data_IF_441329935950
#
_entry.id   IF_441329935950
#
_cell.length_a   1.000
_cell.length_b   1.000
_cell.length_c   1.000
_cell.angle_alpha   90.00
_cell.angle_beta   90.00
_cell.angle_gamma   90.00
#
_symmetry.space_group_name_H-M   'P 1'
#
loop_
_entity.id
_entity.type
_entity.pdbx_description
1 polymer ?
#
# COMPACT_ATOMS: atom_id res chain seq x y z
N UNK A 1 -56.63 55.96 46.28
CA UNK A 1 -56.11 57.19 46.96
C UNK A 1 -55.11 57.13 47.82
N UNK A 2 -54.23 57.91 48.11
CA UNK A 2 -53.94 59.15 46.82
C UNK A 2 -53.10 58.90 45.94
N UNK A 3 -52.75 59.49 44.90
CA UNK A 3 -52.38 61.29 44.58
C UNK A 3 -50.95 61.55 45.50
N UNK A 4 -50.07 61.62 44.26
CA UNK A 4 -50.49 63.20 43.29
C UNK A 4 -49.08 63.31 42.56
N UNK A 5 -48.96 64.33 41.11
CA UNK A 5 -47.97 65.25 40.71
C UNK A 5 -47.07 65.14 40.53
N UNK A 6 -45.85 65.71 39.34
CA UNK A 6 -46.25 66.86 38.15
C UNK A 6 -45.65 66.60 37.38
N UNK A 7 -45.88 67.56 36.47
CA UNK A 7 -45.54 68.03 35.31
C UNK A 7 -43.81 68.81 35.56
N UNK A 8 -43.47 69.36 34.08
CA UNK A 8 -43.32 69.84 33.47
C UNK A 8 -42.44 69.24 32.06
N UNK A 9 -42.53 70.04 30.55
CA UNK A 9 -42.03 70.08 29.15
C UNK A 9 -40.83 71.39 29.22
N UNK A 10 -39.96 71.65 28.58
CA UNK A 10 -40.19 70.95 27.09
C UNK A 10 -38.62 71.61 26.09
N UNK A 11 -38.47 71.02 25.39
CA UNK A 11 -37.78 71.87 24.31
C UNK A 11 -37.20 71.01 23.23
N UNK A 12 -37.43 71.08 21.94
CA UNK A 12 -36.28 70.87 20.62
C UNK A 12 -36.79 69.98 19.51
N UNK A 13 -37.12 70.59 18.33
CA UNK A 13 -37.36 69.97 16.88
C UNK A 13 -35.85 70.40 16.30
N UNK A 14 -36.17 69.23 15.62
CA UNK A 14 -34.91 69.15 14.29
C UNK A 14 -34.50 67.77 14.11
N UNK A 15 -34.01 67.66 12.50
CA UNK A 15 -34.60 66.75 11.55
C UNK A 15 -33.93 65.85 11.06
N UNK A 16 -35.15 64.72 10.40
CA UNK A 16 -34.20 64.06 8.92
C UNK A 16 -33.35 62.99 9.03
N UNK A 17 -33.02 61.68 8.75
CA UNK A 17 -33.06 61.24 7.49
C UNK A 17 -33.25 59.75 8.02
N UNK A 18 -34.07 59.36 6.21
CA UNK A 18 -34.20 57.69 6.24
C UNK A 18 -32.96 57.24 5.64
N UNK A 19 -32.94 56.56 6.37
CA UNK A 19 -31.48 55.14 6.24
C UNK A 19 -32.39 54.11 5.22
N UNK A 20 -32.29 54.51 4.00
CA UNK A 20 -31.90 52.79 2.82
C UNK A 20 -31.37 51.98 4.20
N UNK A 21 -32.47 50.98 4.02
CA UNK A 21 -31.51 49.58 4.11
C UNK A 21 -31.29 48.91 3.51
N UNK A 22 -29.82 48.53 3.28
CA UNK A 22 -28.84 47.88 2.76
C UNK A 22 -28.63 46.76 2.88
N UNK A 23 -29.57 45.95 2.12
CA UNK A 23 -29.71 44.59 2.08
C UNK A 23 -28.61 44.03 2.15
N UNK A 24 -27.78 42.91 2.75
CA UNK A 24 -26.70 42.63 2.74
C UNK A 24 -27.25 41.42 2.20
N UNK A 25 -26.79 41.08 0.58
CA UNK A 25 -26.84 40.33 0.34
C UNK A 25 -25.63 39.08 0.84
N UNK A 26 -26.06 38.43 1.48
CA UNK A 26 -24.97 37.00 2.11
C UNK A 26 -24.70 35.90 0.88
N UNK A 27 -23.95 36.72 -0.13
CA UNK A 27 -23.61 35.01 -0.56
C UNK A 27 -23.08 34.20 -0.17
N UNK A 28 -23.72 33.41 -0.17
CA UNK A 28 -23.55 31.54 0.75
C UNK A 28 -22.66 31.06 -0.79
N UNK A 29 -21.46 30.88 -0.46
CA UNK A 29 -20.89 30.27 -1.16
C UNK A 29 -20.83 29.22 -1.22
N UNK A 30 -20.83 28.06 -2.46
CA UNK A 30 -21.10 26.95 -1.73
C UNK A 30 -19.65 26.06 -1.62
N UNK A 31 -19.37 25.95 -0.55
CA UNK A 31 -18.25 24.88 -0.69
C UNK A 31 -18.22 23.63 -1.52
N UNK A 32 -17.67 23.95 -2.44
CA UNK A 32 -17.32 22.35 -3.12
C UNK A 32 -16.57 21.39 -2.27
N UNK A 33 -17.32 20.74 -1.83
CA UNK A 33 -16.92 19.17 -0.92
C UNK A 33 -15.53 18.72 -2.11
N UNK A 34 -14.35 18.51 -2.30
CA UNK A 34 -13.19 18.07 -2.92
C UNK A 34 -13.48 16.80 -2.37
N UNK A 35 -14.57 15.72 -3.05
CA UNK A 35 -13.90 14.56 -2.44
C UNK A 35 -12.39 14.60 -2.73
N UNK A 36 -11.43 14.29 -2.15
CA UNK A 36 -10.41 13.42 -2.47
C UNK A 36 -10.48 12.31 -2.27
N UNK A 37 -10.54 11.41 -3.14
CA UNK A 37 -10.54 10.35 -3.66
C UNK A 37 -8.70 10.00 -3.33
N UNK A 38 -8.51 9.42 -2.22
CA UNK A 38 -7.19 8.84 -2.21
C UNK A 38 -7.00 7.41 -3.55
N UNK A 39 -6.12 7.91 -4.43
CA UNK A 39 -5.63 6.97 -5.23
C UNK A 39 -5.65 5.42 -4.99
N UNK A 40 -6.15 4.41 -5.63
CA UNK A 40 -5.84 3.08 -4.82
C UNK A 40 -4.50 2.66 -4.90
N UNK A 41 -4.12 1.80 -3.90
CA UNK A 41 -2.66 1.36 -3.80
C UNK A 41 -2.22 0.78 -4.30
N UNK A 42 -1.51 1.28 -5.17
CA UNK A 42 -0.17 0.56 -6.10
C UNK A 42 1.30 0.28 -5.98
N UNK A 43 1.77 -0.73 -5.80
CA UNK A 43 3.15 -0.86 -5.44
C UNK A 43 4.18 -0.75 -6.63
N UNK A 44 5.39 -0.75 -6.83
CA UNK A 44 6.34 -0.50 -7.23
C UNK A 44 7.20 -1.89 -6.56
N UNK A 45 7.90 -2.26 -6.90
CA UNK A 45 9.17 -3.63 -7.18
C UNK A 45 10.15 -3.81 -8.13
N UNK A 46 10.84 -3.96 -7.98
CA UNK A 46 12.01 -4.01 -8.92
C UNK A 46 13.06 -5.37 -8.22
N UNK A 47 13.73 -6.04 -9.04
CA UNK A 47 14.66 -7.06 -8.92
C UNK A 47 16.03 -7.48 -9.44
N UNK A 48 16.92 -7.76 -8.62
CA UNK A 48 17.97 -7.70 -9.53
C UNK A 48 18.24 -8.89 -8.34
N UNK A 49 19.26 -10.05 -9.67
CA UNK A 49 19.27 -11.53 -8.48
C UNK A 49 20.98 -11.69 -9.25
N UNK A 50 22.04 -11.77 -8.43
CA UNK A 50 23.11 -11.70 -8.61
C UNK A 50 24.09 -13.58 -8.07
N UNK A 51 24.69 -13.93 -8.95
CA UNK A 51 25.33 -15.68 -8.13
C UNK A 51 26.41 -15.89 -8.03
N UNK A 52 26.93 -16.03 -7.07
CA UNK A 52 28.66 -16.43 -7.32
C UNK A 52 28.66 -17.96 -6.59
N UNK A 53 29.23 -18.50 -7.84
CA UNK A 53 28.88 -20.36 -7.39
C UNK A 53 27.33 -20.71 -6.85
N UNK A 54 27.56 -21.05 -5.42
CA UNK A 54 26.79 -21.56 -4.60
C UNK A 54 25.44 -21.00 -4.11
N UNK A 55 25.98 -19.74 -4.01
CA UNK A 55 25.20 -18.37 -3.20
C UNK A 55 24.48 -17.38 -4.35
N UNK A 56 23.75 -17.44 -3.96
CA UNK A 56 22.05 -16.40 -4.66
C UNK A 56 21.84 -15.52 -3.83
N UNK A 57 22.47 -13.93 -4.14
CA UNK A 57 21.51 -12.71 -3.70
C UNK A 57 20.66 -12.07 -4.42
N UNK A 58 19.36 -12.30 -3.86
CA UNK A 58 18.30 -11.36 -4.39
C UNK A 58 17.78 -10.30 -3.90
N UNK A 59 17.92 -9.15 -4.39
CA UNK A 59 18.12 -7.84 -3.58
C UNK A 59 16.71 -6.86 -4.78
N UNK A 60 16.55 -5.52 -4.42
CA UNK A 60 15.54 -4.77 -5.18
C UNK A 60 15.17 -3.55 -4.04
N UNK A 61 14.51 -3.31 -4.82
CA UNK A 61 13.68 -1.97 -4.22
C UNK A 61 12.78 -1.74 -4.23
N UNK A 62 11.46 -1.34 -3.55
CA UNK A 62 9.93 -0.94 -3.41
C UNK A 62 9.85 0.59 -2.61
N UNK A 63 8.73 0.83 -2.86
CA UNK A 63 7.43 1.69 -2.68
C UNK A 63 7.17 1.12 -1.18
N UNK A 64 7.15 0.00 -1.15
CA UNK A 64 6.19 -0.59 0.57
C UNK A 64 6.88 0.43 1.41
N UNK A 65 6.07 -0.06 2.48
CA UNK A 65 6.06 0.38 4.01
C UNK A 65 7.29 -0.44 4.81
N UNK A 66 8.37 0.00 5.47
CA UNK A 66 9.17 -1.21 6.52
C UNK A 66 8.36 -2.30 6.97
N UNK A 67 8.99 -3.33 7.14
CA UNK A 67 8.29 -3.68 7.92
C UNK A 67 7.38 -4.79 6.69
N UNK A 68 7.46 -4.44 5.74
CA UNK A 68 6.19 -5.00 4.48
C UNK A 68 7.16 -6.57 4.29
N UNK A 69 6.42 -7.74 4.25
CA UNK A 69 7.19 -8.98 3.70
C UNK A 69 7.01 -9.20 2.29
N UNK A 70 8.01 -9.75 1.69
CA UNK A 70 7.87 -10.44 0.25
C UNK A 70 8.43 -12.01 0.54
N UNK A 71 7.55 -11.78 -0.41
CA UNK A 71 8.01 -13.97 -0.60
C UNK A 71 9.14 -14.17 -1.61
N UNK A 72 9.42 -15.00 -1.56
CA UNK A 72 10.75 -15.57 -2.43
C UNK A 72 10.59 -17.04 -2.65
N UNK A 73 10.69 -17.38 -4.63
CA UNK A 73 10.99 -18.57 -4.76
C UNK A 73 11.89 -19.22 -5.24
N UNK A 74 12.70 -20.51 -5.32
CA UNK A 74 13.37 -20.70 -6.59
C UNK A 74 13.23 -21.58 -6.98
N UNK A 75 12.64 -21.85 -8.20
CA UNK A 75 12.00 -23.11 -8.79
C UNK A 75 13.02 -23.86 -9.80
N UNK A 76 13.60 -24.98 -10.03
CA UNK A 76 14.40 -25.19 -10.78
C UNK A 76 13.37 -25.90 -12.04
N UNK A 77 14.16 -25.70 -13.68
CA UNK A 77 12.66 -25.84 -14.68
C UNK A 77 12.20 -27.14 -14.28
N UNK A 78 12.94 -28.11 -13.75
CA UNK A 78 11.92 -30.17 -13.92
C UNK A 78 11.27 -29.85 -12.86
N UNK A 79 11.03 -28.71 -12.07
CA UNK A 79 10.15 -28.81 -10.28
C UNK A 79 8.65 -29.47 -10.92
N UNK A 80 8.27 -29.39 -12.09
CA UNK A 80 6.98 -29.77 -12.35
C UNK A 80 6.72 -31.32 -13.20
N UNK A 81 8.13 -31.36 -13.55
CA UNK A 81 7.96 -32.33 -14.34
C UNK A 81 9.21 -34.37 -13.93
N UNK A 82 9.89 -33.72 -13.00
CA UNK A 82 10.30 -34.93 -11.80
C UNK A 82 9.88 -35.03 -10.62
N UNK A 83 9.20 -36.03 -10.66
CA UNK A 83 8.67 -36.75 -9.11
C UNK A 83 10.05 -37.10 -8.51
N UNK A 84 11.04 -38.05 -9.23
CA UNK A 84 11.87 -39.02 -8.78
C UNK A 84 12.80 -37.93 -7.69
N UNK A 85 13.10 -36.89 -8.55
CA UNK A 85 14.46 -35.69 -7.95
C UNK A 85 13.77 -35.24 -6.63
N UNK A 86 14.49 -35.15 -5.32
CA UNK A 86 13.39 -34.65 -4.35
C UNK A 86 13.46 -33.34 -4.14
N UNK A 87 12.25 -32.94 -3.58
CA UNK A 87 11.68 -31.38 -3.42
C UNK A 87 12.59 -30.68 -3.49
N UNK A 88 13.27 -30.44 -2.48
CA UNK A 88 14.29 -29.25 -2.04
C UNK A 88 15.66 -29.37 -2.84
N UNK A 89 15.58 -30.27 -3.61
CA UNK A 89 17.07 -30.25 -4.90
C UNK A 89 16.51 -29.28 -5.77
N UNK A 90 15.09 -28.96 -6.23
CA UNK A 90 14.36 -28.97 -7.25
C UNK A 90 13.57 -27.13 -6.81
N UNK A 91 13.45 -26.88 -5.73
CA UNK A 91 12.22 -25.92 -4.67
C UNK A 91 12.76 -25.44 -3.61
N UNK A 92 13.10 -23.92 -3.35
CA UNK A 92 13.14 -23.50 -2.13
C UNK A 92 12.08 -22.11 -1.94
N UNK A 93 11.84 -22.02 -0.74
CA UNK A 93 11.14 -20.72 -0.50
C UNK A 93 11.35 -19.72 0.76
N UNK A 94 11.22 -18.67 0.82
CA UNK A 94 11.72 -18.06 2.32
C UNK A 94 10.86 -16.48 1.95
N UNK A 95 10.76 -15.59 3.16
CA UNK A 95 10.51 -14.68 3.25
C UNK A 95 11.36 -13.63 3.38
N UNK A 96 11.32 -12.20 2.93
CA UNK A 96 12.52 -11.36 3.18
C UNK A 96 11.68 -10.04 4.04
N UNK A 97 12.22 -9.45 4.06
CA UNK A 97 11.31 -8.06 4.60
C UNK A 97 11.77 -6.56 4.09
N UNK A 98 10.78 -6.02 3.97
CA UNK A 98 11.27 -4.50 3.24
C UNK A 98 11.87 -3.61 4.52
N UNK A 99 12.99 -3.15 3.93
CA UNK A 99 13.60 -1.49 4.80
C UNK A 99 14.38 -0.48 4.17
N UNK A 100 13.68 0.29 4.30
CA UNK A 100 14.14 1.76 4.01
C UNK A 100 14.14 1.62 2.16
N UNK A 101 12.95 0.71 2.32
CA UNK A 101 12.33 0.94 0.27
C UNK A 101 12.95 -0.13 -0.34
N UNK A 102 14.08 -0.63 -0.05
CA UNK A 102 15.12 -2.13 -0.11
C UNK A 102 14.50 -3.53 0.62
N UNK A 103 15.26 -4.36 -0.66
CA UNK A 103 15.06 -6.40 0.26
C UNK A 103 16.31 -6.51 -0.27
N UNK A 104 16.60 -8.03 0.69
CA UNK A 104 17.59 -8.87 0.53
C UNK A 104 17.37 -10.05 0.89
N UNK A 105 17.54 -11.19 -0.10
CA UNK A 105 17.53 -12.19 0.83
C UNK A 105 19.14 -13.30 -0.08
N UNK A 106 19.45 -14.08 0.58
CA UNK A 106 20.81 -14.77 0.69
C UNK A 106 19.99 -16.51 0.92
N UNK A 107 20.71 -17.08 -0.48
CA UNK A 107 20.38 -18.39 -0.62
C UNK A 107 21.62 -19.21 -1.26
N UNK A 108 21.37 -20.74 -0.11
CA UNK A 108 22.28 -21.31 -1.02
C UNK A 108 22.04 -22.63 -1.57
N UNK A 109 22.39 -22.86 -2.70
CA UNK A 109 21.91 -23.94 -4.14
C UNK A 109 22.78 -24.88 -3.94
N UNK A 110 23.84 -25.25 -2.71
CA UNK A 110 24.62 -26.33 -3.45
C UNK A 110 24.45 -27.42 -2.88
N UNK A 111 22.31 -27.18 -3.01
CA UNK A 111 22.13 -28.91 -2.38
C UNK A 111 20.80 -29.08 -3.87
N UNK A 112 20.85 -27.80 -4.32
CA UNK A 112 20.67 -27.78 -6.37
C UNK A 112 20.88 -28.45 -6.89
N UNK A 113 19.82 -29.53 -7.74
CA UNK A 113 20.21 -29.99 -9.59
C UNK A 113 21.12 -28.96 -10.23
N UNK A 114 21.57 -28.71 -11.11
CA UNK A 114 21.72 -28.31 -12.39
C UNK A 114 21.10 -27.83 -12.86
N UNK A 115 20.75 -26.73 -13.44
CA UNK A 115 19.96 -26.57 -14.07
C UNK A 115 19.30 -24.77 -14.87
N UNK A 116 18.39 -24.48 -15.76
CA UNK A 116 17.32 -23.49 -15.16
C UNK A 116 17.21 -23.43 -13.52
N UNK A 117 17.13 -22.17 -13.25
CA UNK A 117 16.14 -21.70 -11.88
C UNK A 117 15.42 -20.59 -12.15
N UNK A 118 14.08 -20.51 -12.04
CA UNK A 118 13.46 -19.38 -11.84
C UNK A 118 13.35 -19.04 -10.20
N UNK A 119 13.67 -17.78 -10.58
CA UNK A 119 13.95 -16.81 -9.21
C UNK A 119 12.81 -15.79 -9.17
N UNK A 120 11.80 -15.75 -7.98
CA UNK A 120 10.45 -15.52 -8.28
C UNK A 120 10.02 -14.52 -7.04
N UNK A 121 9.97 -13.36 -7.01
CA UNK A 121 9.69 -12.30 -5.48
C UNK A 121 7.95 -12.33 -5.75
N UNK A 122 7.29 -12.18 -4.66
CA UNK A 122 5.97 -11.52 -4.45
C UNK A 122 5.90 -10.20 -3.34
N UNK A 123 4.84 -9.40 -3.51
CA UNK A 123 4.67 -8.90 -2.47
C UNK A 123 3.07 -9.57 -2.08
N UNK A 124 2.42 -10.39 -1.69
CA UNK A 124 1.45 -10.82 -1.43
C UNK A 124 0.95 -11.07 0.37
N UNK A 125 -0.38 -11.16 0.37
CA UNK A 125 -0.96 -10.89 1.71
C UNK A 125 -0.76 -12.27 2.63
N UNK A 126 -1.01 -13.56 2.20
CA UNK A 126 -0.57 -14.87 2.73
C UNK A 126 0.23 -15.85 1.72
N UNK A 127 0.61 -16.00 3.02
CA UNK A 127 2.11 -17.37 2.98
C UNK A 127 2.23 -18.31 3.19
N UNK A 128 1.71 -19.78 1.85
CA UNK A 128 1.37 -20.65 2.06
C UNK A 128 2.17 -21.58 3.22
N UNK A 129 3.64 -21.32 3.01
CA UNK A 129 4.56 -22.22 3.94
C UNK A 129 5.11 -21.63 4.91
N UNK A 130 4.79 -20.62 5.39
CA UNK A 130 5.15 -19.71 6.56
C UNK A 130 4.01 -19.22 7.77
N UNK A 131 4.54 -19.18 8.79
CA UNK A 131 3.54 -18.78 9.92
C UNK A 131 3.51 -17.03 9.96
N UNK A 132 4.45 -16.45 9.26
CA UNK A 132 4.48 -14.90 9.12
C UNK A 132 3.47 -14.31 8.37
N UNK A 133 2.85 -13.27 9.03
CA UNK A 133 1.82 -12.83 8.53
C UNK A 133 2.11 -10.61 8.06
N UNK A 134 1.87 -10.19 7.30
CA UNK A 134 1.85 -9.12 6.81
C UNK A 134 1.28 -8.16 8.11
N UNK A 135 2.41 -7.52 8.27
CA UNK A 135 1.88 -6.01 9.57
C UNK A 135 0.34 -5.25 9.73
N UNK A 136 -0.13 -4.94 10.60
CA UNK A 136 -1.53 -4.75 10.67
C UNK A 136 -1.42 -3.25 9.68
N UNK A 137 -0.60 -2.07 9.54
CA UNK A 137 -0.48 -1.17 8.38
C UNK A 137 -0.77 -1.36 7.31
N UNK A 138 -0.06 -2.87 6.48
CA UNK A 138 0.26 -2.80 5.15
C UNK A 138 -0.88 -3.78 5.00
N UNK A 139 -1.98 -4.61 5.98
CA UNK A 139 -3.13 -5.21 5.56
C UNK A 139 -4.11 -4.01 5.76
N UNK A 140 -4.17 -2.62 6.35
CA UNK A 140 -4.95 -2.02 6.12
C UNK A 140 -4.83 -1.06 4.87
N UNK A 141 -3.64 -1.40 4.43
CA UNK A 141 -3.12 -0.41 3.32
C UNK A 141 -3.97 -1.14 2.12
N UNK A 142 -3.63 -2.38 1.96
CA UNK A 142 -3.65 -3.55 0.50
C UNK A 142 -5.25 -4.44 0.90
N UNK A 143 -5.38 -4.51 1.71
CA UNK A 143 -6.30 -5.43 2.22
C UNK A 143 -6.20 -7.27 2.78
N UNK A 144 -7.11 -7.83 3.59
CA UNK A 144 -6.73 -8.84 4.08
C UNK A 144 -5.91 -10.00 3.34
N UNK A 145 -6.71 -9.85 1.85
CA UNK A 145 -6.10 -10.71 0.34
C UNK A 145 -5.78 -9.98 -0.53
N UNK A 146 -4.95 -8.30 -0.67
CA UNK A 146 -4.66 -7.72 -1.18
C UNK A 146 -5.70 -7.22 -2.11
N UNK A 147 -6.65 -7.21 -1.86
CA UNK A 147 -7.97 -7.00 -2.55
C UNK A 147 -8.32 -5.19 -3.08
N UNK A 148 -7.40 -5.03 -2.53
CA UNK A 148 -7.44 -3.10 -2.26
C UNK A 148 -6.54 -3.13 -3.04
N UNK A 149 -5.27 -4.12 -3.95
CA UNK A 149 -4.00 -3.74 -4.49
C UNK A 149 -4.89 -3.00 -5.96
N UNK A 150 -4.04 -2.42 -7.07
CA UNK A 150 -4.00 -1.68 -7.55
C UNK A 150 -2.80 -1.57 -8.93
N UNK A 151 -2.52 -1.66 -9.97
CA UNK A 151 -1.97 -1.61 -10.89
C UNK A 151 -1.55 -2.53 -12.25
N UNK A 152 -0.65 -2.08 -13.03
CA UNK A 152 -0.98 -2.95 -13.89
C UNK A 152 -0.05 -4.21 -14.01
N UNK A 153 0.86 -4.18 -12.78
CA UNK A 153 1.63 -5.24 -12.38
C UNK A 153 1.28 -6.01 -11.19
N UNK A 154 -0.18 -6.16 -11.35
CA UNK A 154 -1.11 -6.90 -10.09
C UNK A 154 -1.67 -7.73 -10.88
N UNK A 155 -1.32 -9.11 -10.58
CA UNK A 155 -1.98 -10.09 -10.91
C UNK A 155 -3.31 -10.74 -9.95
N UNK A 156 -4.74 -11.47 -10.37
CA UNK A 156 -5.26 -12.03 -9.34
C UNK A 156 -5.32 -13.48 -9.38
N UNK A 157 -5.38 -14.07 -8.25
CA UNK A 157 -5.23 -15.62 -7.86
C UNK A 157 -6.47 -15.91 -6.50
N UNK A 158 -7.02 -17.24 -6.69
CA UNK A 158 -7.72 -18.26 -6.01
C UNK A 158 -7.45 -17.00 -4.81
N UNK A 159 -6.27 -16.80 -3.86
CA UNK A 159 -5.87 -16.58 -2.83
C UNK A 159 -6.09 -15.14 -2.36
N UNK A 160 -5.71 -14.24 -3.78
CA UNK A 160 -5.64 -12.53 -3.03
C UNK A 160 -5.25 -12.19 -4.80
N UNK A 161 -5.18 -10.60 -4.35
CA UNK A 161 -3.99 -10.22 -5.83
C UNK A 161 -2.83 -10.24 -4.83
N UNK A 162 -1.58 -10.47 -5.91
CA UNK A 162 -0.34 -9.90 -5.47
C UNK A 162 0.31 -9.57 -6.93
N UNK A 163 1.63 -8.53 -6.36
CA UNK A 163 2.28 -7.75 -7.39
C UNK A 163 3.55 -8.86 -7.52
N UNK A 164 4.37 -8.93 -8.46
CA UNK A 164 4.96 -10.07 -8.92
C UNK A 164 5.92 -10.42 -9.69
N UNK A 165 7.81 -10.69 -9.41
CA UNK A 165 8.45 -10.21 -10.70
C UNK A 165 9.44 -11.61 -10.95
N UNK A 166 9.84 -11.78 -11.97
CA UNK A 166 10.64 -13.48 -12.61
C UNK A 166 11.63 -13.05 -12.78
N UNK A 167 13.29 -13.91 -12.63
CA UNK A 167 14.69 -14.00 -13.71
C UNK A 167 14.94 -15.20 -13.28
N UNK A 168 15.43 -15.18 -14.39
CA UNK A 168 16.11 -17.10 -14.69
C UNK A 168 17.52 -16.76 -14.21
N UNK A 169 18.11 -17.64 -13.43
CA UNK A 169 19.67 -17.99 -13.77
C UNK A 169 19.99 -19.14 -13.72
N UNK A 170 20.84 -19.10 -14.18
CA UNK A 170 21.74 -21.29 -14.63
C UNK A 170 22.65 -21.22 -13.47
N UNK A 171 22.16 -22.68 -12.55
CA UNK A 171 23.60 -23.56 -12.39
C UNK A 171 24.38 -23.69 -12.50
#
# INVERSE_FOLDING_TARGET
MPSSGDSPRPGGTRPVTAHRARARSVIVAPLLAVSCATPPPTVQLTMDVEREGARVNISGTTDLADGALLAYELRHEHLAYDPETPRDMLFLEGVTTVSDGRFEAEVDLSSFEPGAIEVWVSFQMRFINSDRTQPSPIVRQFGARGELLEGTNVSAHDDGKRVELSQTIHW
#
